data_IF_088209191353
#
_entry.id   IF_088209191353
#
_cell.length_a   1.000
_cell.length_b   1.000
_cell.length_c   1.000
_cell.angle_alpha   90.00
_cell.angle_beta   90.00
_cell.angle_gamma   90.00
#
_symmetry.space_group_name_H-M   'P 1'
#
loop_
_entity.id
_entity.type
_entity.pdbx_description
1 polymer ?
#
# COMPACT_ATOMS: atom_id res chain seq x y z
N UNK A 1 -17.13 -12.47 -13.79
CA UNK A 1 -16.39 -12.60 -12.33
C UNK A 1 -16.85 -13.84 -11.75
N UNK A 2 -15.89 -15.11 -11.24
CA UNK A 2 -16.13 -16.33 -10.79
C UNK A 2 -16.64 -16.51 -9.73
N UNK A 3 -17.44 -17.18 -9.06
CA UNK A 3 -18.58 -17.18 -7.94
C UNK A 3 -17.03 -17.15 -6.71
N UNK A 4 -15.91 -17.61 -6.86
CA UNK A 4 -14.91 -17.47 -5.96
C UNK A 4 -14.49 -16.12 -5.62
N UNK A 5 -14.33 -15.05 -6.12
CA UNK A 5 -14.14 -13.76 -6.47
C UNK A 5 -15.43 -12.61 -5.62
N UNK A 6 -16.94 -13.49 -5.33
CA UNK A 6 -18.23 -12.52 -4.81
C UNK A 6 -18.09 -12.46 -3.37
N UNK A 7 -18.54 -11.03 -2.52
CA UNK A 7 -18.50 -10.37 -1.45
C UNK A 7 -19.18 -11.68 -0.29
N UNK A 8 -20.14 -12.57 -1.19
CA UNK A 8 -20.59 -13.54 -0.07
C UNK A 8 -19.71 -14.76 0.15
N UNK A 9 -19.24 -15.19 -0.86
CA UNK A 9 -17.86 -16.39 -0.84
C UNK A 9 -16.73 -15.78 0.24
N UNK A 10 -16.56 -14.29 -0.10
CA UNK A 10 -15.51 -13.75 1.00
C UNK A 10 -15.90 -13.76 2.48
N UNK A 11 -17.12 -13.34 2.43
CA UNK A 11 -17.52 -13.28 4.02
C UNK A 11 -17.67 -14.54 4.86
N UNK A 12 -17.92 -15.18 3.75
CA UNK A 12 -18.29 -16.80 3.98
C UNK A 12 -16.72 -17.48 4.11
N UNK A 13 -15.69 -17.12 3.73
CA UNK A 13 -13.99 -18.01 3.96
C UNK A 13 -13.61 -17.36 5.45
N UNK A 14 -13.80 -15.70 5.45
CA UNK A 14 -13.68 -14.96 6.94
C UNK A 14 -14.10 -15.36 7.78
N UNK A 15 -15.38 -15.55 7.96
CA UNK A 15 -15.96 -16.09 8.78
C UNK A 15 -15.28 -17.85 9.45
N UNK A 16 -15.14 -18.50 8.40
CA UNK A 16 -14.26 -19.93 8.22
C UNK A 16 -13.38 -19.91 9.04
N UNK A 17 -12.39 -18.68 8.49
CA UNK A 17 -11.20 -18.93 9.49
C UNK A 17 -11.30 -18.42 10.73
N UNK A 18 -11.75 -17.59 11.25
CA UNK A 18 -12.01 -17.54 12.56
C UNK A 18 -13.18 -18.66 12.76
N UNK A 19 -13.38 -19.61 12.41
CA UNK A 19 -13.93 -21.03 13.55
C UNK A 19 -15.73 -20.70 13.59
N UNK A 20 -15.92 -19.23 13.36
CA UNK A 20 -17.53 -18.57 13.41
C UNK A 20 -18.22 -19.77 12.64
N UNK A 21 -19.48 -20.16 13.77
CA UNK A 21 -20.80 -20.32 12.88
C UNK A 21 -21.68 -19.53 12.52
N UNK A 22 -22.21 -19.57 11.03
CA UNK A 22 -23.33 -18.79 10.73
C UNK A 22 -24.44 -18.20 11.78
N UNK A 23 -24.56 -18.65 12.87
CA UNK A 23 -25.60 -18.59 14.32
C UNK A 23 -24.60 -17.68 15.03
N UNK A 24 -23.25 -17.61 15.35
CA UNK A 24 -22.58 -16.77 16.24
C UNK A 24 -22.13 -15.96 15.86
N UNK A 25 -21.87 -15.63 14.09
CA UNK A 25 -21.90 -14.43 13.53
C UNK A 25 -23.07 -13.73 13.18
N UNK A 26 -24.29 -14.00 13.34
CA UNK A 26 -25.49 -13.43 12.98
C UNK A 26 -25.90 -13.55 15.09
N UNK A 27 -25.21 -13.35 15.58
CA UNK A 27 -25.85 -12.90 17.07
C UNK A 27 -24.39 -11.78 16.99
N UNK A 28 -23.59 -11.86 16.67
CA UNK A 28 -22.62 -10.96 16.94
C UNK A 28 -22.80 -9.33 16.29
N UNK A 29 -23.14 -10.15 15.08
CA UNK A 29 -23.89 -8.51 14.41
C UNK A 29 -24.93 -8.05 14.23
N UNK A 30 -26.19 -8.40 15.22
CA UNK A 30 -27.58 -8.73 15.16
C UNK A 30 -27.84 -9.00 14.29
N UNK A 31 -28.11 -10.16 13.22
CA UNK A 31 -28.92 -10.69 12.40
C UNK A 31 -29.24 -12.62 12.59
N UNK A 32 -30.19 -12.37 11.98
CA UNK A 32 -30.05 -13.74 12.05
C UNK A 32 -29.24 -14.90 10.66
N UNK A 33 -29.11 -15.83 11.53
CA UNK A 33 -28.43 -16.91 11.00
C UNK A 33 -28.42 -16.98 9.37
N UNK A 34 -29.73 -17.07 9.22
CA UNK A 34 -30.94 -17.39 7.76
C UNK A 34 -30.62 -15.93 6.98
N UNK A 35 -30.72 -14.75 7.39
CA UNK A 35 -30.28 -13.23 6.71
C UNK A 35 -28.65 -13.65 6.82
N UNK A 36 -27.95 -13.75 7.24
CA UNK A 36 -26.13 -13.88 7.16
C UNK A 36 -26.04 -15.11 5.52
N UNK A 37 -26.53 -16.06 6.17
CA UNK A 37 -26.84 -17.30 5.05
C UNK A 37 -26.91 -17.02 3.29
N UNK A 38 -27.95 -16.03 3.53
CA UNK A 38 -28.45 -15.30 1.86
C UNK A 38 -27.38 -14.88 1.75
N UNK A 39 -26.61 -13.73 2.42
CA UNK A 39 -25.42 -12.77 2.10
C UNK A 39 -24.30 -13.80 1.17
N UNK A 40 -24.06 -14.44 2.43
CA UNK A 40 -22.86 -15.68 2.24
C UNK A 40 -23.08 -16.35 0.60
N UNK A 41 -24.06 -16.63 0.15
CA UNK A 41 -24.65 -16.98 -1.05
C UNK A 41 -25.23 -15.90 -2.11
N UNK A 42 -24.05 -14.63 -1.67
CA UNK A 42 -25.04 -13.64 -2.74
C UNK A 42 -26.35 -13.32 -2.91
N UNK A 43 -27.44 -13.59 -2.40
CA UNK A 43 -29.03 -13.55 -2.93
C UNK A 43 -28.99 -11.91 -1.87
N UNK A 44 -28.57 -11.73 -1.12
CA UNK A 44 -29.18 -10.36 -0.54
C UNK A 44 -27.52 -9.95 -0.22
N UNK A 45 -27.40 -8.28 -0.77
CA UNK A 45 -26.17 -7.18 -0.49
C UNK A 45 -26.92 -6.88 0.65
N UNK A 46 -25.48 -7.21 1.59
CA UNK A 46 -25.70 -6.44 3.00
C UNK A 46 -25.44 -4.54 2.88
N UNK A 47 -26.19 -3.65 3.60
CA UNK A 47 -25.89 -2.34 3.82
C UNK A 47 -23.95 -2.15 4.55
N UNK A 48 -23.50 -0.62 4.08
CA UNK A 48 -22.71 -0.49 4.55
C UNK A 48 -22.47 -0.54 5.95
N UNK A 49 -23.09 -0.29 6.75
CA UNK A 49 -23.46 -0.15 8.35
C UNK A 49 -23.38 -2.18 8.78
N UNK A 50 -23.90 -2.70 8.11
CA UNK A 50 -23.59 -4.13 8.31
C UNK A 50 -22.46 -4.85 7.91
N UNK A 51 -21.82 -4.37 6.80
CA UNK A 51 -20.53 -4.42 6.72
C UNK A 51 -19.27 -4.32 7.49
N UNK A 52 -19.41 -2.78 8.23
CA UNK A 52 -18.78 -2.36 8.88
C UNK A 52 -18.86 -3.28 10.46
N UNK A 53 -20.52 -4.39 10.94
CA UNK A 53 -20.26 -4.92 11.87
C UNK A 53 -19.62 -6.14 11.42
N UNK A 54 -19.84 -6.98 10.15
CA UNK A 54 -19.23 -8.11 9.95
C UNK A 54 -17.56 -7.91 10.08
N UNK A 55 -17.11 -6.75 9.34
CA UNK A 55 -15.64 -6.64 9.66
C UNK A 55 -15.23 -6.74 11.17
N UNK A 56 -16.07 -6.01 11.44
CA UNK A 56 -15.36 -5.37 12.93
C UNK A 56 -15.50 -7.03 13.75
N UNK A 57 -16.47 -8.22 13.54
CA UNK A 57 -17.04 -8.99 14.48
C UNK A 57 -15.64 -10.36 13.42
N UNK A 58 -15.03 -9.98 12.61
CA UNK A 58 -13.83 -10.78 12.20
C UNK A 58 -12.54 -10.22 12.09
N UNK A 59 -12.63 -9.21 12.69
CA UNK A 59 -11.09 -8.16 12.53
C UNK A 59 -10.91 -8.04 14.11
N UNK A 60 -9.60 -8.97 14.85
CA UNK A 60 -9.53 -8.98 16.05
C UNK A 60 -8.45 -8.14 16.37
N UNK A 61 -7.66 -7.21 15.49
CA UNK A 61 -6.51 -6.33 15.60
C UNK A 61 -6.92 -5.43 15.04
N UNK A 62 -8.42 -4.96 14.45
CA UNK A 62 -8.74 -3.71 14.32
C UNK A 62 -8.02 -2.73 13.19
N UNK A 63 -7.30 -3.79 12.14
CA UNK A 63 -6.70 -3.76 11.20
C UNK A 63 -7.71 -2.90 9.67
N UNK A 64 -8.79 -2.77 9.66
CA UNK A 64 -9.73 -2.41 8.92
C UNK A 64 -9.74 -3.14 7.86
N UNK A 65 -8.90 -4.77 7.23
CA UNK A 65 -8.05 -4.95 6.32
C UNK A 65 -10.11 -5.52 5.81
N UNK A 66 -10.43 -6.76 6.42
CA UNK A 66 -12.17 -6.98 5.93
C UNK A 66 -12.96 -6.06 5.50
N UNK A 67 -13.29 -4.87 6.70
CA UNK A 67 -14.05 -3.74 6.27
C UNK A 67 -14.11 -3.41 4.43
N UNK A 68 -12.57 -3.01 4.29
CA UNK A 68 -11.98 -2.11 2.99
C UNK A 68 -12.15 -3.81 1.85
N UNK A 69 -12.12 -4.52 2.16
CA UNK A 69 -12.03 -5.65 1.21
C UNK A 69 -13.44 -6.06 0.85
N UNK A 70 -14.55 -6.33 1.90
CA UNK A 70 -15.94 -6.24 1.91
C UNK A 70 -16.36 -4.82 0.74
N UNK A 71 -15.91 -3.76 1.13
CA UNK A 71 -17.28 -2.52 1.09
C UNK A 71 -16.83 -3.02 -1.08
N UNK A 72 -15.07 -3.17 -1.03
CA UNK A 72 -14.45 -3.36 -2.63
C UNK A 72 -15.64 -4.48 -3.17
N UNK A 73 -15.64 -5.29 -2.71
CA UNK A 73 -16.57 -6.25 -2.88
C UNK A 73 -17.78 -5.86 -3.39
N UNK A 74 -18.52 -5.37 -2.36
CA UNK A 74 -19.61 -4.83 -2.50
C UNK A 74 -19.89 -4.06 -3.45
N UNK A 75 -18.98 -3.17 -4.32
CA UNK A 75 -18.81 -2.14 -5.13
C UNK A 75 -19.44 -1.16 -4.42
N UNK A 76 -19.37 -0.76 -3.50
CA UNK A 76 -20.03 0.35 -2.33
C UNK A 76 -19.14 1.92 -3.00
N UNK A 77 -17.67 1.67 -3.93
CA UNK A 77 -17.34 2.90 -4.37
C UNK A 77 -16.85 2.67 -5.99
N UNK A 78 -17.83 2.90 -6.45
CA UNK A 78 -17.33 3.20 -8.03
C UNK A 78 -16.60 4.56 -8.74
N UNK A 79 -17.04 5.48 -7.50
CA UNK A 79 -16.14 6.43 -7.94
C UNK A 79 -15.80 7.03 -6.07
N UNK A 80 -14.30 7.37 -6.50
CA UNK A 80 -13.34 7.92 -4.97
C UNK A 80 -13.41 9.02 -5.12
N UNK A 81 -13.61 9.89 -4.54
CA UNK A 81 -13.71 11.18 -4.31
C UNK A 81 -12.14 11.76 -3.65
N UNK A 82 -11.46 12.09 -4.00
CA UNK A 82 -9.84 12.98 -4.15
C UNK A 82 -9.81 13.71 -3.21
N UNK A 83 -9.26 13.81 -2.21
CA UNK A 83 -9.25 14.61 -0.50
C UNK A 83 -10.16 14.08 0.59
N UNK A 84 -11.32 12.94 0.41
CA UNK A 84 -12.01 12.83 1.05
C UNK A 84 -11.81 12.49 2.40
N UNK A 85 -11.99 12.39 3.45
CA UNK A 85 -11.44 10.78 4.84
C UNK A 85 -11.52 9.44 4.44
N UNK A 86 -12.46 9.28 3.05
CA UNK A 86 -12.35 8.38 3.05
C UNK A 86 -11.26 7.69 2.26
N UNK A 87 -10.66 8.27 1.25
CA UNK A 87 -10.05 8.65 0.43
C UNK A 87 -8.75 8.59 1.33
N UNK A 88 -8.17 9.25 1.98
CA UNK A 88 -7.40 9.14 2.68
C UNK A 88 -7.10 8.12 3.49
N UNK A 89 -7.88 7.62 4.31
CA UNK A 89 -8.01 6.26 4.97
C UNK A 89 -7.44 4.89 4.13
N UNK A 90 -7.67 5.09 2.51
CA UNK A 90 -7.68 3.95 2.05
C UNK A 90 -6.17 4.36 1.80
N UNK A 91 -5.80 5.76 1.27
CA UNK A 91 -4.25 5.88 1.63
C UNK A 91 -3.39 5.22 2.45
N UNK A 92 -3.79 5.65 4.05
CA UNK A 92 -2.89 5.33 5.21
C UNK A 92 -2.93 3.44 5.39
N UNK A 93 -3.63 2.76 5.00
CA UNK A 93 -4.08 1.45 4.35
C UNK A 93 -3.54 0.91 3.28
N UNK A 94 -2.77 1.77 2.23
CA UNK A 94 -2.24 1.36 1.07
C UNK A 94 -2.79 0.57 0.15
N UNK A 95 -4.03 0.84 0.50
CA UNK A 95 -5.46 -0.22 -0.48
C UNK A 95 -5.71 0.59 -1.88
N UNK A 96 -5.15 1.19 -1.95
CA UNK A 96 -4.80 3.02 -3.35
C UNK A 96 -4.42 2.31 -4.26
N UNK A 97 -4.33 1.79 -5.85
CA UNK A 97 -3.30 2.03 -6.47
C UNK A 97 -3.64 3.65 -7.19
N UNK A 98 -2.55 4.39 -7.13
CA UNK A 98 -2.31 5.34 -7.31
C UNK A 98 -1.34 5.45 -8.63
N UNK A 99 -1.24 6.32 -9.55
CA UNK A 99 -0.83 6.20 -10.63
C UNK A 99 0.58 7.39 -10.30
N UNK A 100 2.05 6.93 -10.07
CA UNK A 100 2.97 8.01 -10.19
C UNK A 100 2.61 9.54 -10.91
N UNK A 101 2.47 8.46 -12.20
CA UNK A 101 2.35 10.05 -13.68
C UNK A 101 0.97 9.42 -14.31
N UNK A 102 0.28 10.64 -14.22
CA UNK A 102 -1.26 10.20 -14.98
C UNK A 102 -1.03 10.85 -16.62
N UNK A 103 -0.50 10.19 -17.59
CA UNK A 103 -0.11 10.57 -19.09
C UNK A 103 -1.83 10.80 -19.73
N UNK A 104 -2.04 11.67 -19.98
CA UNK A 104 -3.44 11.99 -20.66
C UNK A 104 -4.40 11.60 -20.09
N UNK A 105 -4.47 11.54 -18.78
CA UNK A 105 -6.11 11.33 -17.56
C UNK A 105 -6.83 10.08 -18.04
N UNK A 106 -5.64 9.22 -18.53
CA UNK A 106 -6.12 7.86 -18.84
C UNK A 106 -6.09 6.68 -17.90
N UNK A 107 -5.42 7.37 -16.60
CA UNK A 107 -5.61 6.43 -15.40
C UNK A 107 -6.34 7.08 -14.19
N UNK A 108 -7.29 6.38 -13.72
CA UNK A 108 -7.66 6.52 -12.48
C UNK A 108 -7.80 5.54 -11.52
N UNK A 109 -7.56 6.03 -10.34
CA UNK A 109 -7.15 5.71 -8.94
C UNK A 109 -8.14 4.29 -8.77
N UNK A 110 -7.57 3.28 -8.25
CA UNK A 110 -8.20 2.24 -8.17
C UNK A 110 -8.18 1.68 -6.54
N UNK A 111 -9.19 0.80 -5.70
CA UNK A 111 -9.33 0.69 -4.36
C UNK A 111 -9.02 -1.15 -4.96
N UNK A 112 -7.90 -1.70 -4.20
CA UNK A 112 -7.18 -2.78 -4.36
C UNK A 112 -7.70 -3.71 -3.26
N UNK A 113 -7.87 -4.81 -3.26
CA UNK A 113 -8.43 -5.40 -2.17
C UNK A 113 -7.58 -6.08 -0.71
N UNK A 114 -6.36 -5.79 -1.02
CA UNK A 114 -4.89 -6.20 -0.37
C UNK A 114 -4.54 -4.41 -0.33
N UNK A 115 -3.13 -4.49 1.05
CA UNK A 115 -2.43 -3.06 1.13
C UNK A 115 -1.46 -3.59 0.27
N UNK A 116 -1.37 -3.48 -1.14
CA UNK A 116 -0.40 -4.00 -1.62
C UNK A 116 0.61 -2.76 -1.72
N UNK A 117 0.00 -1.20 -1.27
CA UNK A 117 0.87 0.08 -1.27
C UNK A 117 1.48 0.01 -0.35
N UNK A 118 1.54 -0.67 1.33
CA UNK A 118 1.91 -0.33 1.89
C UNK A 118 3.10 -1.24 2.26
N UNK A 119 4.37 -0.75 1.84
CA UNK A 119 5.28 -1.16 2.38
C UNK A 119 5.85 -2.25 3.59
N UNK A 120 5.32 -2.02 4.80
CA UNK A 120 5.25 -3.09 6.00
C UNK A 120 4.59 -4.38 5.32
N UNK A 121 3.69 -3.96 4.80
CA UNK A 121 2.54 -5.48 3.97
C UNK A 121 3.63 -6.09 3.62
N UNK A 122 4.39 -6.03 2.93
CA UNK A 122 5.39 -7.05 2.47
C UNK A 122 6.58 -7.60 3.25
N UNK A 123 6.78 -6.70 4.36
CA UNK A 123 7.59 -7.12 5.55
C UNK A 123 7.04 -8.06 6.42
N UNK A 124 5.89 -7.38 6.72
CA UNK A 124 5.25 -8.41 8.48
C UNK A 124 4.44 -9.14 7.80
N UNK A 125 4.29 -9.79 6.42
CA UNK A 125 3.25 -10.98 6.15
C UNK A 125 3.83 -12.04 6.45
N UNK A 126 3.42 -12.97 6.61
CA UNK A 126 3.47 -14.48 7.03
C UNK A 126 3.77 -15.17 5.14
N UNK A 127 3.49 -14.28 4.26
CA UNK A 127 4.07 -14.90 2.92
C UNK A 127 5.29 -14.66 2.54
N UNK A 128 6.09 -15.59 1.40
CA UNK A 128 7.29 -16.15 0.98
C UNK A 128 7.03 -14.69 0.28
N UNK A 129 8.13 -13.92 0.29
CA UNK A 129 8.71 -12.21 -0.67
C UNK A 129 9.47 -13.15 -1.83
N UNK A 130 9.27 -12.75 -2.91
CA UNK A 130 10.33 -13.02 -4.31
C UNK A 130 11.15 -11.61 -4.29
N UNK A 131 12.46 -11.72 -4.87
CA UNK A 131 12.89 -11.01 -5.68
C UNK A 131 13.73 -11.45 -6.69
N UNK A 132 13.79 -10.04 -7.93
CA UNK A 132 14.05 -10.10 -9.27
C UNK A 132 15.19 -9.75 -8.93
N UNK A 133 16.74 -10.43 -8.92
CA UNK A 133 17.90 -10.11 -9.35
C UNK A 133 17.56 -9.88 -10.69
N UNK A 134 18.45 -8.28 -10.97
CA UNK A 134 18.88 -7.66 -12.50
C UNK A 134 20.30 -7.05 -12.14
N UNK A 135 20.87 -6.94 -13.29
CA UNK A 135 22.69 -6.39 -13.79
C UNK A 135 22.32 -4.68 -13.15
N UNK A 136 21.33 -4.36 -13.91
CA UNK A 136 21.29 -2.93 -13.50
C UNK A 136 19.40 -2.59 -12.98
N UNK A 137 19.31 -1.15 -12.79
CA UNK A 137 17.90 -1.19 -12.03
C UNK A 137 16.66 -1.61 -13.25
N UNK A 138 17.30 -0.82 -14.41
CA UNK A 138 16.50 -0.90 -15.87
C UNK A 138 16.95 -2.73 -16.66
N UNK A 139 17.91 -3.05 -15.73
CA UNK A 139 19.01 -4.37 -16.66
C UNK A 139 17.89 -5.13 -16.85
N UNK A 140 18.39 -6.14 -17.66
CA UNK A 140 17.95 -8.10 -17.04
C UNK A 140 17.94 -8.41 -16.31
N UNK A 141 17.33 -9.62 -16.05
CA UNK A 141 16.66 -10.11 -14.90
C UNK A 141 17.68 -11.16 -14.79
N UNK A 142 18.39 -11.23 -14.10
CA UNK A 142 19.43 -12.49 -14.04
C UNK A 142 18.67 -14.08 -13.19
N UNK A 143 18.24 -13.42 -12.64
CA UNK A 143 17.41 -14.84 -11.58
C UNK A 143 16.13 -14.31 -10.39
N UNK A 144 15.12 -14.86 -10.10
CA UNK A 144 14.60 -14.80 -8.99
C UNK A 144 14.64 -16.18 -7.87
N UNK A 145 15.36 -15.12 -6.50
CA UNK A 145 14.76 -15.72 -5.45
C UNK A 145 13.89 -15.33 -4.42
N UNK A 146 13.81 -16.50 -3.69
CA UNK A 146 13.27 -16.46 -2.52
C UNK A 146 13.90 -15.85 -1.22
N UNK A 147 13.08 -14.60 -0.38
CA UNK A 147 14.12 -13.40 0.27
C UNK A 147 13.87 -14.72 1.74
N UNK A 148 15.18 -15.22 1.91
CA UNK A 148 15.41 -15.62 3.59
C UNK A 148 14.64 -14.44 4.55
N UNK A 149 13.79 -15.31 5.43
CA UNK A 149 13.38 -14.36 6.61
C UNK A 149 14.05 -13.94 7.31
N UNK A 150 15.44 -13.96 7.68
CA UNK A 150 16.27 -13.30 8.53
C UNK A 150 17.07 -12.42 7.71
N UNK A 151 16.71 -12.04 6.46
CA UNK A 151 17.06 -11.20 5.49
C UNK A 151 15.90 -9.87 5.08
N UNK A 152 15.09 -10.30 5.41
CA UNK A 152 13.57 -9.69 5.45
C UNK A 152 13.31 -8.72 6.44
N UNK A 153 13.52 -9.61 7.95
CA UNK A 153 13.92 -8.68 8.89
C UNK A 153 15.00 -7.65 9.04
N UNK A 154 16.06 -7.94 8.13
CA UNK A 154 17.63 -6.59 8.33
C UNK A 154 17.36 -5.78 7.23
N UNK A 155 16.82 -6.22 6.06
CA UNK A 155 15.87 -5.13 5.22
C UNK A 155 14.83 -4.46 5.63
N UNK A 156 14.14 -5.03 6.56
CA UNK A 156 13.02 -4.01 7.54
C UNK A 156 13.45 -2.51 8.28
N UNK A 157 14.41 -3.56 9.13
CA UNK A 157 15.34 -2.32 9.96
C UNK A 157 16.13 -1.41 9.15
N UNK A 158 16.80 -1.58 8.21
CA UNK A 158 17.09 -0.53 7.30
C UNK A 158 17.15 0.51 6.86
N UNK A 159 15.68 -0.27 6.30
CA UNK A 159 14.55 0.68 5.00
C UNK A 159 14.01 1.80 6.29
N UNK A 160 13.49 0.61 7.78
CA UNK A 160 13.15 1.69 8.63
C UNK A 160 13.65 3.15 9.25
N UNK A 161 14.93 2.34 9.23
CA UNK A 161 16.50 3.53 9.84
C UNK A 161 15.82 4.75 8.82
N UNK A 162 16.11 4.56 7.53
CA UNK A 162 16.20 5.32 6.52
C UNK A 162 15.17 6.12 6.17
N UNK A 163 14.34 5.59 6.32
CA UNK A 163 12.45 6.43 6.27
C UNK A 163 12.49 7.63 7.85
N UNK A 164 12.84 6.43 8.94
CA UNK A 164 12.88 7.73 10.34
C UNK A 164 14.11 8.95 9.76
N UNK A 165 14.91 8.55 9.22
CA UNK A 165 16.10 9.67 9.27
C UNK A 165 15.54 10.87 8.05
N UNK A 166 14.68 10.47 7.09
CA UNK A 166 14.57 11.02 6.24
C UNK A 166 13.25 12.36 6.98
N UNK A 167 12.26 11.19 7.40
CA UNK A 167 11.51 11.82 8.15
C UNK A 167 11.71 13.14 9.22
N UNK A 168 12.73 12.85 10.18
CA UNK A 168 13.55 13.45 11.09
C UNK A 168 13.98 14.70 10.29
N UNK A 169 14.44 14.76 8.88
CA UNK A 169 15.34 16.31 8.35
C UNK A 169 13.74 16.86 7.81
N UNK A 170 12.72 16.11 7.82
CA UNK A 170 11.28 17.24 7.37
C UNK A 170 10.19 16.53 7.71
N UNK A 171 10.33 16.91 8.55
CA UNK A 171 8.89 16.34 9.87
C UNK A 171 6.98 16.78 8.92
N UNK A 172 7.78 17.85 8.47
CA UNK A 172 6.26 17.83 7.64
C UNK A 172 5.35 16.60 6.92
N UNK A 173 6.69 15.86 6.34
CA UNK A 173 6.12 14.74 5.99
C UNK A 173 5.05 13.70 6.41
N UNK A 174 4.89 13.90 7.64
CA UNK A 174 4.31 13.33 8.48
C UNK A 174 2.64 13.63 8.28
N UNK A 175 2.38 14.58 7.51
CA UNK A 175 0.83 15.59 7.20
C UNK A 175 0.61 14.76 5.57
N UNK A 176 1.38 14.16 5.12
CA UNK A 176 1.60 13.96 3.38
C UNK A 176 -0.06 13.30 2.91
N UNK A 177 -0.19 12.51 4.33
CA UNK A 177 -1.24 11.79 4.06
C UNK A 177 -2.81 13.21 3.65
N UNK A 178 -2.77 13.28 4.79
CA UNK A 178 -3.91 14.31 4.86
C UNK A 178 -3.80 16.01 3.91
N UNK A 179 -2.67 16.10 3.64
CA UNK A 179 -2.26 17.56 3.38
C UNK A 179 -1.36 17.04 1.80
N UNK A 180 -1.50 16.91 0.25
CA UNK A 180 -0.81 16.26 -0.85
C UNK A 180 0.08 17.72 -0.80
N UNK A 181 -0.67 18.75 -0.35
CA UNK A 181 0.77 19.70 -1.45
C UNK A 181 2.45 19.26 -0.38
N UNK A 182 2.20 18.86 0.72
CA UNK A 182 3.78 18.54 1.23
C UNK A 182 4.38 17.54 0.47
N UNK A 183 4.26 16.69 -0.23
CA UNK A 183 4.99 15.81 -1.12
C UNK A 183 5.24 16.72 -2.25
N UNK A 184 4.85 17.42 -2.76
CA UNK A 184 5.72 18.71 -4.09
C UNK A 184 6.38 19.50 -3.69
N UNK A 185 5.90 20.32 -2.37
CA UNK A 185 6.39 21.28 -1.74
C UNK A 185 8.33 20.52 -1.38
N UNK A 186 7.89 19.57 -0.57
CA UNK A 186 9.27 18.73 -0.15
C UNK A 186 10.00 18.12 -1.48
N UNK A 187 8.97 17.77 -2.63
CA UNK A 187 10.19 17.46 -4.11
C UNK A 187 11.27 19.07 -4.91
N UNK A 188 10.41 20.04 -4.32
CA UNK A 188 10.35 21.38 -5.17
C UNK A 188 11.64 21.90 -4.06
N UNK A 189 12.32 21.77 -2.77
CA UNK A 189 12.95 22.13 -1.71
C UNK A 189 14.11 21.21 -2.51
N UNK A 190 13.50 19.59 -2.41
CA UNK A 190 14.88 19.12 -2.94
C UNK A 190 15.70 19.33 -4.00
N UNK A 191 14.69 19.36 -5.29
CA UNK A 191 15.32 20.34 -6.57
C UNK A 191 16.10 21.26 -6.08
N UNK A 192 15.86 22.46 -5.28
CA UNK A 192 16.51 23.51 -5.39
C UNK A 192 17.75 23.37 -4.69
N UNK A 193 17.59 22.32 -3.06
CA UNK A 193 19.24 21.93 -2.61
C UNK A 193 20.22 21.55 -3.84
N UNK A 194 19.01 20.13 -5.00
CA UNK A 194 20.24 19.97 -5.90
C UNK A 194 20.90 20.47 -6.93
N UNK A 195 19.84 21.87 -6.88
CA UNK A 195 20.32 22.74 -8.04
C UNK A 195 21.35 23.82 -7.73
N UNK A 196 21.54 24.06 -6.16
CA UNK A 196 22.61 25.14 -5.45
C UNK A 196 23.74 24.26 -5.25
N UNK A 197 23.49 22.90 -4.83
CA UNK A 197 24.91 22.30 -4.87
C UNK A 197 25.77 22.05 -6.34
N UNK A 198 24.55 21.81 -7.55
CA UNK A 198 25.06 21.88 -8.69
C UNK A 198 26.07 23.26 -9.19
N UNK A 199 25.44 23.75 -8.51
CA UNK A 199 26.04 25.81 -8.76
C UNK A 199 27.40 25.74 -8.56
N UNK A 200 27.41 25.52 -7.13
CA UNK A 200 28.52 25.37 -6.12
C UNK A 200 29.72 24.95 -6.79
N UNK A 201 29.15 23.61 -6.93
CA UNK A 201 30.42 22.18 -7.73
C UNK A 201 30.98 23.12 -9.18
N UNK A 202 29.80 23.42 -9.93
CA UNK A 202 30.36 24.57 -10.79
C UNK A 202 31.38 25.25 -10.90
N UNK A 203 30.94 26.50 -9.87
CA UNK A 203 32.16 27.10 -9.24
C UNK A 203 33.49 26.46 -8.61
N UNK A 204 33.63 25.50 -8.47
CA UNK A 204 35.02 24.97 -7.32
C UNK A 204 35.64 24.43 -8.65
N UNK A 205 35.51 24.63 -9.92
CA UNK A 205 35.79 23.43 -10.99
C UNK A 205 37.32 23.04 -11.12
N UNK A 206 37.71 21.57 -10.50
CA UNK A 206 38.66 21.46 -11.78
C UNK A 206 38.23 19.56 -11.81
N UNK A 207 37.92 19.24 -12.65
CA UNK A 207 37.92 17.62 -13.46
C UNK A 207 37.01 16.86 -13.08
N UNK A 208 36.93 16.06 -14.19
CA UNK A 208 36.01 14.70 -14.55
C UNK A 208 35.55 14.47 -13.65
N UNK A 209 36.43 13.93 -12.13
CA UNK A 209 36.18 13.79 -10.55
C UNK A 209 34.65 14.57 -9.85
N UNK A 210 34.79 15.53 -10.80
CA UNK A 210 33.19 15.81 -9.90
C UNK A 210 32.31 15.60 -10.57
N UNK A 211 31.96 15.39 -11.93
CA UNK A 211 31.18 14.30 -12.65
C UNK A 211 31.16 12.72 -12.37
N UNK A 212 32.10 12.50 -11.78
CA UNK A 212 32.55 11.01 -11.80
C UNK A 212 31.69 10.52 -10.42
N UNK A 213 32.26 12.02 -9.36
CA UNK A 213 31.81 11.60 -7.85
C UNK A 213 30.36 11.64 -7.97
N UNK A 214 29.46 12.23 -8.78
CA UNK A 214 28.33 12.96 -8.83
C UNK A 214 28.02 11.45 -9.21
N UNK A 215 28.23 10.94 -10.40
CA UNK A 215 27.75 9.46 -10.89
C UNK A 215 28.01 8.68 -9.90
N UNK A 216 28.63 8.48 -9.06
CA UNK A 216 28.95 7.36 -7.62
C UNK A 216 27.65 7.87 -6.84
N UNK A 217 27.80 8.91 -6.20
CA UNK A 217 26.50 9.36 -5.94
C UNK A 217 25.08 9.26 -6.20
N UNK A 218 24.84 9.35 -7.48
CA UNK A 218 23.18 9.26 -8.18
C UNK A 218 23.27 8.62 -9.38
N UNK A 219 24.23 7.26 -9.62
CA UNK A 219 23.74 6.14 -10.65
C UNK A 219 23.62 5.03 -9.70
N UNK A 220 22.48 4.97 -10.26
CA UNK A 220 21.65 3.37 -9.44
C UNK A 220 23.22 2.32 -10.67
N UNK A 221 24.07 2.67 -11.03
CA UNK A 221 24.65 1.67 -12.24
C UNK A 221 26.17 1.25 -11.20
N UNK A 222 25.49 -0.25 -10.51
CA UNK A 222 26.09 -1.43 -10.47
C UNK A 222 25.37 -2.01 -9.46
N UNK A 223 24.60 -2.48 -9.40
CA UNK A 223 23.55 -3.33 -8.32
C UNK A 223 24.27 -5.02 -8.25
N UNK A 224 25.47 -5.26 -9.61
CA UNK A 224 26.50 -6.61 -9.02
C UNK A 224 27.73 -6.14 -9.49
#
# INVERSE_FOLDING_TARGET
>A
MSEESSLGHRIKEARKEYSLTLKELGEKVGVTHAFLSRIENNKVKPSDELLQKIAHALDYNDSQDYLNEFRLLAGTYNDIEKGSKFYNSLKSSGRLEIPRYNIKDTKEDKIVERPFYKLNYLFESDFKVFYDIKTTLLGEKVATIEIPNDVINQLYKDINRRIIECVKQNPELLKSIEQPDVIDEYKDKRRKRTSEMYDYLNLIDTNENAEEFMREIFDDENLI
#
